data_IF_386117854138
#
_entry.id   IF_386117854138
#
_cell.length_a   1.000
_cell.length_b   1.000
_cell.length_c   1.000
_cell.angle_alpha   90.00
_cell.angle_beta   90.00
_cell.angle_gamma   90.00
#
_symmetry.space_group_name_H-M   'P 1'
#
loop_
_entity.id
_entity.type
_entity.pdbx_description
1 polymer ?
#
# COMPACT_ATOMS: atom_id res chain seq x y z
N UNK A 1 -28.00 -1.83 -31.96
CA UNK A 1 -27.98 -1.62 -30.21
C UNK A 1 -26.49 -2.53 -30.50
N UNK A 2 -25.60 -1.30 -30.75
CA UNK A 2 -23.80 -1.48 -30.73
C UNK A 2 -23.05 -0.58 -29.86
N UNK A 3 -23.66 -0.32 -28.30
CA UNK A 3 -22.36 1.13 -27.93
C UNK A 3 -22.22 0.88 -26.78
N UNK A 4 -22.04 -0.35 -26.36
CA UNK A 4 -21.68 -0.84 -25.29
C UNK A 4 -20.78 -1.55 -24.80
N UNK A 5 -20.10 -2.39 -25.86
CA UNK A 5 -18.38 -2.55 -25.90
C UNK A 5 -17.14 -1.65 -26.08
N UNK A 6 -17.55 -0.66 -26.46
CA UNK A 6 -16.31 0.46 -26.89
C UNK A 6 -15.92 1.58 -25.50
N UNK A 7 -17.11 1.57 -24.56
CA UNK A 7 -17.37 2.32 -23.38
C UNK A 7 -16.33 1.67 -21.74
N UNK A 8 -16.42 0.54 -21.76
CA UNK A 8 -15.88 -0.33 -20.89
C UNK A 8 -14.20 -0.08 -21.31
N UNK A 9 -13.82 -0.76 -22.51
CA UNK A 9 -12.19 -0.46 -22.67
C UNK A 9 -11.92 0.80 -22.38
N UNK A 10 -12.80 2.02 -22.80
CA UNK A 10 -12.25 3.45 -22.60
C UNK A 10 -11.66 3.59 -21.35
N UNK A 11 -12.83 3.11 -20.81
CA UNK A 11 -12.92 3.37 -18.89
C UNK A 11 -11.65 2.66 -18.28
N UNK A 12 -11.32 1.31 -18.84
CA UNK A 12 -10.00 0.54 -18.25
C UNK A 12 -8.89 0.88 -18.64
N UNK A 13 -8.67 1.57 -19.64
CA UNK A 13 -7.53 2.05 -20.13
C UNK A 13 -7.34 3.51 -19.80
N UNK A 14 -8.28 4.05 -19.45
CA UNK A 14 -8.53 5.20 -18.46
C UNK A 14 -7.82 5.07 -17.12
N UNK A 15 -8.64 4.45 -16.46
CA UNK A 15 -8.26 3.54 -15.16
C UNK A 15 -6.40 2.84 -15.38
N UNK A 16 -6.11 1.96 -16.10
CA UNK A 16 -4.32 2.11 -16.52
C UNK A 16 -3.58 3.01 -16.39
N UNK A 17 -4.11 4.01 -17.23
CA UNK A 17 -2.91 5.37 -16.71
C UNK A 17 -3.24 5.92 -15.71
N UNK A 18 -4.12 6.22 -15.46
CA UNK A 18 -4.57 6.71 -13.73
C UNK A 18 -3.39 6.17 -12.84
N UNK A 19 -3.72 4.86 -12.79
CA UNK A 19 -3.25 3.82 -12.38
C UNK A 19 -1.08 3.91 -12.15
N UNK A 20 -1.20 3.68 -13.36
CA UNK A 20 0.47 3.99 -13.53
C UNK A 20 0.82 5.30 -13.41
N UNK A 21 0.28 6.92 -13.21
CA UNK A 21 0.52 8.11 -13.47
C UNK A 21 0.56 8.05 -12.00
N UNK A 22 -0.52 7.77 -10.96
CA UNK A 22 -0.79 7.58 -9.32
C UNK A 22 0.91 6.85 -9.06
N UNK A 23 0.59 5.54 -9.16
CA UNK A 23 1.91 4.61 -9.13
C UNK A 23 3.87 5.54 -8.97
N UNK A 24 3.35 5.74 -10.33
CA UNK A 24 4.80 6.87 -11.13
C UNK A 24 5.37 7.30 -9.69
N UNK A 25 4.11 8.26 -10.03
CA UNK A 25 4.32 9.69 -9.29
C UNK A 25 4.62 9.26 -7.55
N UNK A 26 3.76 8.42 -6.79
CA UNK A 26 4.04 7.85 -5.32
C UNK A 26 5.35 7.46 -5.38
N UNK A 27 5.69 6.52 -6.38
CA UNK A 27 7.26 5.98 -6.41
C UNK A 27 8.44 7.13 -6.16
N UNK A 28 8.07 8.13 -6.97
CA UNK A 28 8.91 9.03 -7.28
C UNK A 28 9.19 9.88 -6.00
N UNK A 29 8.18 10.18 -5.86
CA UNK A 29 7.99 11.10 -3.97
C UNK A 29 8.72 10.35 -2.86
N UNK A 30 8.64 9.07 -3.26
CA UNK A 30 9.03 8.18 -2.08
C UNK A 30 10.77 8.31 -2.47
N UNK A 31 11.04 8.12 -3.01
CA UNK A 31 12.78 8.28 -3.67
C UNK A 31 13.26 9.47 -3.35
N UNK A 32 12.43 10.59 -3.82
CA UNK A 32 13.26 11.94 -3.07
C UNK A 32 13.34 11.96 -1.77
N UNK A 33 12.29 11.64 -1.01
CA UNK A 33 12.25 11.67 0.25
C UNK A 33 13.21 10.67 0.98
N UNK A 34 13.32 9.76 0.75
CA UNK A 34 14.08 8.25 0.91
C UNK A 34 15.98 9.09 1.07
N UNK A 35 16.14 9.77 -0.40
CA UNK A 35 17.08 10.38 -1.20
C UNK A 35 17.69 11.28 0.24
N UNK A 36 16.54 12.75 0.17
CA UNK A 36 16.55 13.94 0.80
C UNK A 36 16.83 13.44 2.23
N UNK A 37 15.97 13.21 2.68
CA UNK A 37 15.66 12.22 3.84
C UNK A 37 16.43 11.49 4.77
N UNK A 38 17.38 10.72 3.96
CA UNK A 38 18.48 9.93 4.14
C UNK A 38 19.82 10.69 4.24
N UNK A 39 20.12 11.67 2.97
CA UNK A 39 21.16 12.10 3.13
C UNK A 39 21.28 13.92 3.79
N UNK A 40 20.36 14.03 4.66
CA UNK A 40 20.10 15.35 5.49
C UNK A 40 20.10 14.69 6.78
N UNK A 41 19.65 13.70 7.31
CA UNK A 41 20.04 13.08 8.17
C UNK A 41 21.24 11.75 8.15
N UNK A 42 22.16 11.70 7.56
CA UNK A 42 23.41 10.86 7.52
C UNK A 42 25.00 11.93 7.16
N UNK A 43 24.26 13.15 6.60
CA UNK A 43 25.00 14.85 6.45
C UNK A 43 24.71 15.63 8.53
N UNK A 44 24.07 15.19 9.12
CA UNK A 44 23.85 15.71 10.58
C UNK A 44 24.50 14.46 11.50
N UNK A 45 24.76 13.65 11.10
CA UNK A 45 25.48 12.42 11.99
C UNK A 45 26.95 12.24 11.28
N UNK A 46 27.50 12.48 10.52
CA UNK A 46 28.97 12.83 10.05
C UNK A 46 29.84 10.97 9.73
N UNK A 47 28.31 10.28 9.73
CA UNK A 47 29.35 9.10 8.93
C UNK A 47 28.30 8.65 8.10
N UNK A 48 29.05 8.49 6.81
CA UNK A 48 28.85 8.00 5.31
C UNK A 48 27.57 7.13 5.26
N UNK A 49 26.55 6.90 4.30
CA UNK A 49 25.66 6.63 4.22
C UNK A 49 25.03 5.26 4.94
N UNK A 50 24.96 5.36 6.74
CA UNK A 50 24.68 4.33 6.77
C UNK A 50 22.95 4.34 7.30
N UNK A 51 22.27 5.51 7.17
CA UNK A 51 21.16 5.42 7.43
C UNK A 51 20.29 5.71 6.19
N UNK A 52 20.69 5.16 5.18
CA UNK A 52 20.01 4.92 3.79
C UNK A 52 20.00 3.29 3.94
N UNK A 53 21.46 2.37 4.77
CA UNK A 53 21.20 1.26 4.38
C UNK A 53 20.80 0.97 5.77
N UNK A 54 20.21 1.06 6.53
CA UNK A 54 19.56 0.90 8.15
C UNK A 54 18.92 1.03 7.90
N UNK A 55 17.72 2.36 6.78
CA UNK A 55 16.18 1.94 6.27
C UNK A 55 15.97 1.63 5.63
N UNK A 56 16.70 0.42 4.53
CA UNK A 56 16.74 -0.06 3.73
C UNK A 56 16.77 -1.32 4.58
N UNK A 57 17.29 -2.32 5.60
CA UNK A 57 17.66 -3.10 6.51
C UNK A 57 16.34 -3.19 7.17
N UNK A 58 15.80 -2.27 7.58
CA UNK A 58 14.67 -1.82 8.56
C UNK A 58 13.27 -2.47 7.66
N UNK A 59 13.36 -2.07 6.41
CA UNK A 59 12.21 -1.84 5.52
C UNK A 59 11.59 -3.60 5.42
N UNK A 60 12.75 -4.45 5.41
CA UNK A 60 12.12 -5.75 5.60
C UNK A 60 11.18 -6.12 6.94
N UNK A 61 11.70 -5.82 7.84
CA UNK A 61 11.20 -6.20 9.25
C UNK A 61 9.76 -5.33 9.38
N UNK A 62 9.67 -3.77 8.94
CA UNK A 62 8.63 -3.59 8.81
C UNK A 62 7.76 -3.86 8.35
N UNK A 63 8.00 -4.21 6.89
CA UNK A 63 6.97 -4.54 5.39
C UNK A 63 6.07 -5.57 6.23
N UNK A 64 7.16 -6.96 7.14
CA UNK A 64 6.55 -7.82 7.45
C UNK A 64 5.65 -7.89 8.91
N UNK A 65 6.25 -6.82 9.28
CA UNK A 65 5.56 -6.46 11.00
C UNK A 65 4.08 -5.40 10.22
N UNK A 66 3.55 -5.27 9.38
CA UNK A 66 2.20 -4.15 8.85
C UNK A 66 1.41 -5.42 8.35
N UNK A 67 2.47 -6.20 7.12
CA UNK A 67 1.46 -7.26 7.06
C UNK A 67 0.98 -8.14 7.72
N UNK A 68 1.64 -8.47 8.92
CA UNK A 68 1.04 -9.38 10.12
C UNK A 68 -0.25 -8.55 10.86
N UNK A 69 -0.12 -7.25 10.98
CA UNK A 69 -0.96 -6.35 11.97
C UNK A 69 -2.30 -5.65 11.03
N UNK A 70 -1.91 -6.18 9.71
CA UNK A 70 -3.71 -6.09 8.91
C UNK A 70 -3.96 -7.27 8.89
N UNK A 71 -3.31 -8.10 8.50
CA UNK A 71 -3.60 -9.73 8.21
C UNK A 71 -4.50 -9.94 9.54
N UNK A 72 -4.30 -10.11 10.58
CA UNK A 72 -5.20 -9.85 12.27
C UNK A 72 -5.89 -9.40 11.84
N UNK A 73 -6.62 -7.92 11.69
CA UNK A 73 -7.57 -6.66 11.58
C UNK A 73 -8.12 -7.18 10.63
N UNK A 74 -8.12 -7.55 9.63
CA UNK A 74 -8.23 -8.18 8.54
C UNK A 74 -9.42 -9.35 8.87
N UNK A 75 -8.77 -10.39 9.37
CA UNK A 75 -9.52 -11.58 10.57
C UNK A 75 -10.15 -11.33 11.43
N UNK A 76 -9.63 -10.60 12.52
CA UNK A 76 -10.73 -10.09 13.65
C UNK A 76 -12.25 -9.57 12.83
N UNK A 77 -12.18 -8.99 11.37
CA UNK A 77 -12.96 -8.54 10.96
C UNK A 77 -14.39 -9.39 10.48
N UNK A 78 -13.18 -9.97 9.88
CA UNK A 78 -13.97 -11.43 9.38
C UNK A 78 -14.86 -12.45 10.34
N UNK A 79 -14.31 -12.71 11.48
CA UNK A 79 -14.84 -13.63 12.43
C UNK A 79 -16.31 -12.49 13.23
N UNK A 80 -16.25 -11.51 13.45
CA UNK A 80 -17.07 -10.78 13.65
C UNK A 80 -18.06 -10.57 12.48
N UNK A 81 -18.21 -10.41 11.28
CA UNK A 81 -18.97 -10.52 10.42
C UNK A 81 -19.85 -12.23 10.30
N UNK A 82 -18.72 -13.04 9.96
CA UNK A 82 -19.76 -14.46 10.68
C UNK A 82 -20.16 -15.03 11.39
N UNK A 83 -20.31 -14.07 12.86
CA UNK A 83 -21.25 -14.03 14.07
C UNK A 83 -22.27 -13.10 13.83
N UNK A 84 -22.26 -12.32 13.14
CA UNK A 84 -23.97 -11.21 12.83
C UNK A 84 -24.48 -12.05 11.74
N UNK A 85 -23.55 -12.78 11.05
CA UNK A 85 -24.68 -13.42 9.92
C UNK A 85 -25.48 -15.03 10.85
N UNK A 86 -24.67 -15.42 11.67
CA UNK A 86 -25.27 -16.45 12.31
C UNK A 86 -26.49 -16.10 13.49
N UNK A 87 -26.57 -14.88 13.78
CA UNK A 87 -27.59 -14.48 14.79
C UNK A 87 -28.86 -14.15 14.12
N UNK A 88 -28.06 -13.38 12.70
CA UNK A 88 -29.71 -13.31 11.65
C UNK A 88 -30.42 -14.40 11.37
N UNK A 89 -29.67 -15.42 11.31
CA UNK A 89 -30.49 -16.69 10.56
C UNK A 89 -31.27 -17.06 11.61
N UNK A 90 -30.78 -17.09 13.06
CA UNK A 90 -31.36 -18.02 14.18
C UNK A 90 -32.57 -17.24 15.02
N UNK A 91 -32.76 -16.00 14.13
CA UNK A 91 -34.17 -15.39 14.66
C UNK A 91 -35.13 -15.22 13.55
N UNK A 92 -35.47 -15.80 12.59
CA UNK A 92 -35.96 -15.44 11.29
C UNK A 92 -36.75 -17.01 11.36
#
# INVERSE_FOLDING_TARGET
MAQSGQKGRSILNTLLIVMVGQVGCITLIIILASVFGGLWLDNTFGTKPVFTLALLFAGIPVSVFVMLVVARRTLARLKEKAEQEKDADISS
#
